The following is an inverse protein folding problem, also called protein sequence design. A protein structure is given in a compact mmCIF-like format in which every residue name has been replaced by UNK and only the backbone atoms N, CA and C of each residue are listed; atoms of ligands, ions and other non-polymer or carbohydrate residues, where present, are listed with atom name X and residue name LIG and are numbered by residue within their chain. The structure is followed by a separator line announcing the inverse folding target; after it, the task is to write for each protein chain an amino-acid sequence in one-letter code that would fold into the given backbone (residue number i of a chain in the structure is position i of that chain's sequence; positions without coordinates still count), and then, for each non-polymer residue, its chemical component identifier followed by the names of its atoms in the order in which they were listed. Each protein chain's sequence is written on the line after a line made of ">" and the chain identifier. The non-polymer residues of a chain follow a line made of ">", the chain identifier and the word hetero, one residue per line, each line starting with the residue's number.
data_IF_736121925985
#
_entry.id   IF_736121925985
#
_cell.length_a   1.000
_cell.length_b   1.000
_cell.length_c   1.000
_cell.angle_alpha   90.00
_cell.angle_beta   90.00
_cell.angle_gamma   90.00
#
_symmetry.space_group_name_H-M   'P 1'
#
loop_
_entity.id
_entity.type
_entity.pdbx_description
1 polymer ?
#
# COMPACT_ATOMS: atom_id res chain seq x y z
N UNK A 1 17.39 10.29 18.75
CA UNK A 1 17.54 8.28 17.76
C UNK A 1 16.27 8.18 17.70
N UNK A 2 15.57 7.76 16.53
CA UNK A 2 14.74 6.80 16.56
C UNK A 2 14.51 5.45 17.32
N UNK A 3 13.68 5.65 17.91
CA UNK A 3 13.30 4.35 18.79
C UNK A 3 12.55 3.09 17.31
N UNK A 4 13.75 2.52 17.51
CA UNK A 4 13.94 1.13 16.69
C UNK A 4 13.17 0.15 17.49
N UNK A 5 12.51 0.28 18.25
CA UNK A 5 11.48 -0.92 18.75
C UNK A 5 10.59 -1.74 18.04
N UNK A 6 10.91 -1.64 16.26
CA UNK A 6 10.17 -2.14 15.39
C UNK A 6 10.56 -3.78 15.41
N UNK A 7 9.76 -4.98 15.74
CA UNK A 7 9.75 -6.55 15.59
C UNK A 7 9.86 -6.10 14.01
N UNK A 8 11.04 -6.91 13.50
CA UNK A 8 11.05 -6.90 12.34
C UNK A 8 10.37 -7.82 11.44
N UNK A 9 9.48 -7.01 10.57
CA UNK A 9 8.46 -7.65 9.40
C UNK A 9 9.27 -8.36 8.59
N UNK A 10 8.61 -9.78 8.66
CA UNK A 10 9.76 -11.08 7.51
C UNK A 10 8.72 -11.09 6.59
N UNK A 11 7.31 -11.29 6.66
CA UNK A 11 6.21 -12.33 5.75
C UNK A 11 5.56 -10.73 5.42
N UNK A 12 4.88 -10.84 4.72
CA UNK A 12 3.87 -9.82 3.74
C UNK A 12 3.38 -10.36 2.84
N UNK A 13 1.97 -11.10 3.43
CA UNK A 13 1.04 -11.34 2.73
C UNK A 13 0.15 -10.85 1.81
N UNK A 14 -0.11 -11.11 -0.10
CA UNK A 14 -0.79 -10.16 -0.78
C UNK A 14 -2.22 -10.71 -0.80
N UNK A 15 -3.40 -10.45 -0.53
CA UNK A 15 -4.85 -10.87 -0.09
C UNK A 15 -5.53 -9.94 -1.71
N UNK A 16 -5.99 -10.61 -2.81
CA UNK A 16 -6.75 -9.27 -3.29
C UNK A 16 -7.93 -9.40 -3.02
N UNK A 17 -8.23 -7.84 -2.91
CA UNK A 17 -9.44 -6.84 -2.23
C UNK A 17 -10.90 -7.55 -2.74
N UNK A 18 -11.24 -8.27 -3.47
CA UNK A 18 -12.05 -9.32 -4.55
C UNK A 18 -12.36 -10.28 -3.82
N UNK A 19 -11.25 -10.59 -2.55
CA UNK A 19 -11.74 -11.89 -2.03
C UNK A 19 -11.37 -11.97 -0.80
N UNK A 20 -12.54 -11.28 -0.25
CA UNK A 20 -13.20 -10.62 1.51
C UNK A 20 -12.55 -12.15 2.39
N UNK A 21 -13.48 -13.60 1.84
CA UNK A 21 -13.30 -14.63 2.25
C UNK A 21 -11.49 -14.85 2.69
N UNK A 22 -11.15 -14.40 2.17
CA UNK A 22 -9.12 -14.47 2.29
C UNK A 22 -8.53 -13.80 3.39
N UNK A 23 -9.42 -12.40 3.94
CA UNK A 23 -8.92 -11.90 4.73
C UNK A 23 -8.69 -12.03 6.22
N UNK A 24 -9.62 -13.15 6.52
CA UNK A 24 -10.00 -14.04 7.85
C UNK A 24 -8.21 -14.82 7.95
N UNK A 25 -8.39 -15.28 6.91
CA UNK A 25 -7.26 -16.39 6.23
C UNK A 25 -5.75 -15.90 6.85
N UNK A 26 -5.52 -14.91 6.37
CA UNK A 26 -4.73 -14.23 5.93
C UNK A 26 -4.30 -14.11 7.75
N UNK A 27 -5.54 -13.28 8.48
CA UNK A 27 -5.16 -13.25 10.05
C UNK A 27 -4.86 -14.72 10.56
N UNK A 28 -4.76 -15.82 10.70
CA UNK A 28 -4.71 -16.97 10.82
C UNK A 28 -2.89 -17.71 9.91
N UNK A 29 -2.69 -17.18 9.36
CA UNK A 29 -1.74 -17.59 8.68
C UNK A 29 -0.63 -16.89 9.34
N UNK A 30 -0.19 -16.23 10.19
CA UNK A 30 0.90 -16.11 11.34
C UNK A 30 1.82 -15.12 10.17
N UNK A 31 1.50 -14.69 9.09
CA UNK A 31 1.76 -13.39 8.48
C UNK A 31 2.16 -12.32 8.97
N UNK A 32 2.61 -11.54 9.60
CA UNK A 32 3.43 -10.50 9.96
C UNK A 32 2.80 -9.03 9.67
N UNK A 33 2.31 -8.96 8.42
CA UNK A 33 1.13 -8.15 7.41
C UNK A 33 0.26 -8.89 6.65
N UNK A 34 -0.81 -7.92 6.71
CA UNK A 34 -1.41 -9.02 5.54
C UNK A 34 -1.70 -7.67 4.63
N UNK A 35 -1.56 -7.71 3.21
CA UNK A 35 -1.90 -7.10 1.93
C UNK A 35 -2.80 -6.92 2.08
N UNK A 36 -3.89 -5.96 1.89
CA UNK A 36 -5.07 -6.14 0.97
C UNK A 36 -5.07 -5.32 -0.48
N UNK A 37 -4.57 -6.02 -1.60
CA UNK A 37 -4.96 -5.39 -2.64
C UNK A 37 -5.90 -4.55 -4.00
N UNK A 38 -5.38 -3.88 -4.06
CA UNK A 38 -6.20 -3.37 -4.92
C UNK A 38 -6.01 -2.59 -6.46
N UNK A 39 -4.65 -2.96 -6.85
CA UNK A 39 -3.89 -3.17 -7.69
C UNK A 39 -4.40 -4.57 -8.79
N UNK A 40 -3.07 -5.06 -8.98
CA UNK A 40 -2.73 -5.99 -10.58
C UNK A 40 -3.87 -7.26 -9.96
N UNK A 41 -4.07 -7.61 -8.59
CA UNK A 41 -5.16 -8.92 -8.35
C UNK A 41 -6.21 -8.34 -8.35
N UNK A 42 -6.50 -7.43 -9.08
CA UNK A 42 -8.13 -6.69 -9.43
C UNK A 42 -8.32 -6.10 -10.69
N UNK A 43 -9.21 -6.91 -11.12
CA UNK A 43 -9.29 -6.40 -13.05
C UNK A 43 -10.15 -5.14 -12.89
N UNK A 44 -9.64 -4.05 -14.25
CA UNK A 44 -10.29 -2.91 -14.23
C UNK A 44 -11.99 -2.63 -13.83
N UNK A 45 -12.87 -3.84 -13.81
CA UNK A 45 -14.36 -3.64 -13.71
C UNK A 45 -14.51 -3.51 -12.40
N UNK A 46 -13.86 -4.31 -11.60
CA UNK A 46 -13.79 -5.13 -9.86
C UNK A 46 -13.02 -3.23 -9.03
N UNK A 47 -12.61 -2.95 -9.18
CA UNK A 47 -11.81 -1.98 -8.88
C UNK A 47 -12.46 -1.12 -7.66
N UNK A 48 -13.75 -0.63 -8.00
CA UNK A 48 -15.13 -0.11 -7.77
C UNK A 48 -15.91 -0.89 -6.52
N UNK A 49 -15.88 -2.42 -6.96
CA UNK A 49 -16.46 -3.35 -5.53
C UNK A 49 -15.49 -3.36 -4.43
N UNK A 50 -13.90 -4.02 -4.84
CA UNK A 50 -12.79 -4.21 -4.01
C UNK A 50 -12.64 -3.35 -3.38
N UNK A 51 -12.67 -1.46 -3.81
CA UNK A 51 -12.77 -0.36 -3.11
C UNK A 51 -13.91 -0.45 -1.51
N UNK A 52 -14.82 -0.79 -2.28
CA UNK A 52 -16.00 -1.24 -1.06
C UNK A 52 -15.49 -1.96 -0.02
N UNK A 53 -15.11 -3.29 -0.73
CA UNK A 53 -14.74 -4.67 0.16
C UNK A 53 -13.41 -4.02 1.26
N UNK A 54 -12.80 -3.34 0.60
CA UNK A 54 -11.53 -3.00 1.48
C UNK A 54 -11.87 -2.23 2.36
N UNK A 55 -12.91 -0.98 2.90
CA UNK A 55 -13.21 -0.25 3.36
C UNK A 55 -14.01 -0.80 4.48
N UNK A 56 -15.11 -1.89 4.09
CA UNK A 56 -15.89 -2.42 5.33
C UNK A 56 -15.10 -3.32 5.67
N UNK A 57 -13.90 -3.84 5.49
CA UNK A 57 -13.21 -4.38 6.15
C UNK A 57 -12.30 -3.68 7.47
N UNK A 58 -11.45 -2.83 6.48
CA UNK A 58 -10.99 -1.65 7.21
C UNK A 58 -11.92 -1.41 8.78
N UNK A 59 -13.26 -0.50 8.17
CA UNK A 59 -14.35 -0.49 9.26
C UNK A 59 -14.50 -1.00 10.53
N UNK A 60 -14.53 -2.20 10.25
CA UNK A 60 -14.82 -3.75 10.45
C UNK A 60 -13.85 -4.85 11.45
N UNK A 61 -12.40 -3.96 11.26
CA UNK A 61 -10.96 -4.56 11.39
C UNK A 61 -11.45 -5.08 12.44
N UNK A 62 -10.77 -6.83 12.52
CA UNK A 62 -10.92 -7.51 13.92
C UNK A 62 -9.67 -7.03 14.82
N UNK A 63 -9.89 -6.96 16.51
CA UNK A 63 -8.92 -6.47 17.55
C UNK A 63 -8.09 -7.88 17.27
N UNK A 64 -6.59 -7.83 16.45
CA UNK A 64 -5.57 -8.15 16.61
C UNK A 64 -4.55 -7.86 16.11
N UNK A 65 -3.14 -8.39 16.40
CA UNK A 65 -1.97 -8.02 16.57
C UNK A 65 -1.31 -7.68 14.92
N UNK A 66 -1.93 -8.63 14.14
CA UNK A 66 -1.58 -8.46 12.69
C UNK A 66 -1.75 -7.01 11.81
N UNK A 67 -1.35 -6.66 11.41
CA UNK A 67 -0.76 -5.62 10.55
C UNK A 67 -1.45 -5.17 9.36
N UNK A 68 -2.03 -4.76 8.72
CA UNK A 68 -2.92 -4.40 7.67
C UNK A 68 -2.23 -3.37 7.02
N UNK A 69 -1.97 -3.79 5.56
CA UNK A 69 -1.36 -2.99 4.48
C UNK A 69 -2.47 -2.55 3.19
N UNK A 70 -2.76 -1.62 2.55
CA UNK A 70 -3.36 -1.49 1.66
C UNK A 70 -2.46 -0.91 0.25
N UNK A 71 -2.50 -2.15 -0.50
CA UNK A 71 -1.61 -1.81 -1.80
C UNK A 71 -2.76 -0.77 -2.68
N UNK A 72 -2.61 0.08 -2.93
CA UNK A 72 -3.61 1.42 -3.84
C UNK A 72 -3.12 0.84 -5.33
N UNK A 73 -3.85 1.51 -6.21
CA UNK A 73 -3.61 2.13 -7.34
C UNK A 73 -2.38 2.81 -7.94
N UNK A 74 -1.90 2.65 -9.02
CA UNK A 74 -0.57 3.74 -9.39
C UNK A 74 -1.23 4.98 -9.39
N UNK A 75 -0.33 5.98 -8.74
CA UNK A 75 -0.77 7.02 -8.35
C UNK A 75 -1.18 8.19 -9.67
N UNK A 76 -0.92 7.86 -11.32
CA UNK A 76 -0.99 8.04 -12.27
C UNK A 76 -1.99 7.55 -13.28
N UNK A 77 -3.09 6.41 -12.46
CA UNK A 77 -4.39 6.40 -12.92
C UNK A 77 -5.22 6.65 -12.40
N UNK A 78 -6.60 6.20 -13.06
CA UNK A 78 -7.47 6.91 -12.61
C UNK A 78 -8.23 6.10 -11.86
N UNK A 79 -8.05 4.92 -11.69
CA UNK A 79 -8.23 4.21 -10.43
C UNK A 79 -7.25 4.62 -9.12
N UNK A 80 -6.03 5.15 -9.39
CA UNK A 80 -5.15 5.49 -7.94
C UNK A 80 -5.80 6.84 -7.58
N UNK A 81 -6.35 8.03 -8.67
CA UNK A 81 -7.11 8.73 -7.85
C UNK A 81 -8.29 8.32 -6.92
N UNK A 82 -9.01 7.51 -7.37
CA UNK A 82 -10.22 6.85 -6.67
C UNK A 82 -10.30 6.29 -5.27
N UNK A 83 -8.87 5.44 -5.54
CA UNK A 83 -8.54 4.65 -4.21
C UNK A 83 -8.11 5.82 -2.99
N UNK A 84 -7.29 7.20 -3.55
CA UNK A 84 -7.42 8.62 -2.21
C UNK A 84 -8.02 9.13 -1.91
N UNK A 85 -9.15 9.18 -3.27
CA UNK A 85 -10.74 9.59 -2.56
C UNK A 85 -11.38 9.11 -1.63
N UNK A 86 -11.51 7.78 -2.46
CA UNK A 86 -11.98 6.57 -0.98
C UNK A 86 -10.87 6.60 0.44
N UNK A 87 -9.95 6.74 0.68
CA UNK A 87 -8.67 6.82 1.84
C UNK A 87 -9.38 8.15 2.24
N UNK A 88 -9.56 9.42 1.90
CA UNK A 88 -9.66 10.43 2.33
C UNK A 88 -11.54 10.56 3.08
N UNK A 89 -12.18 9.72 2.42
CA UNK A 89 -13.84 10.00 3.11
C UNK A 89 -13.67 8.64 3.91
N UNK A 90 -12.24 7.35 4.25
CA UNK A 90 -12.61 6.40 5.36
C UNK A 90 -12.06 7.16 6.88
N UNK A 91 -12.88 6.62 7.53
CA UNK A 91 -12.54 7.51 9.04
C UNK A 91 -11.58 6.13 9.66
N UNK A 92 -11.69 5.24 8.85
CA UNK A 92 -10.41 4.07 9.37
C UNK A 92 -9.34 3.59 8.47
N UNK A 93 -8.09 3.82 9.09
CA UNK A 93 -6.73 3.71 7.98
C UNK A 93 -5.89 2.31 8.46
N UNK A 94 -5.56 2.37 6.94
CA UNK A 94 -4.73 0.47 7.18
C UNK A 94 -3.09 0.99 8.06
N UNK A 95 -2.59 0.54 8.74
CA UNK A 95 -1.57 0.87 9.09
C UNK A 95 -0.87 0.69 8.25
N UNK A 96 -0.57 0.70 6.67
CA UNK A 96 0.84 0.59 6.11
C UNK A 96 -0.31 0.85 4.71
N UNK A 97 -0.08 2.24 3.93
CA UNK A 97 -0.33 2.07 2.75
C UNK A 97 0.75 1.78 1.61
N UNK A 98 0.90 1.12 0.42
CA UNK A 98 1.68 1.00 -0.14
C UNK A 98 1.75 1.46 -1.52
N UNK A 99 2.56 2.15 -2.35
CA UNK A 99 1.99 2.84 -3.54
C UNK A 99 3.21 1.96 -4.90
N UNK A 100 2.67 1.74 -5.58
CA UNK A 100 2.72 0.75 -6.69
C UNK A 100 3.47 1.61 -7.24
N UNK A 101 4.49 1.68 -8.18
CA UNK A 101 5.38 2.23 -9.61
C UNK A 101 5.55 3.80 -9.40
N UNK A 102 6.14 3.90 -7.94
CA UNK A 102 6.67 5.11 -7.38
C UNK A 102 7.28 5.54 -8.02
N UNK A 103 7.88 6.30 -8.64
CA UNK A 103 8.44 6.71 -10.12
C UNK A 103 9.12 8.83 -9.43
N UNK A 104 8.74 8.95 -8.22
CA UNK A 104 8.95 10.47 -7.60
C UNK A 104 8.73 10.64 -6.12
N UNK A 105 9.70 11.50 -5.71
CA UNK A 105 9.02 11.63 -4.38
C UNK A 105 8.14 12.45 -4.21
N UNK A 106 7.83 12.92 -5.48
CA UNK A 106 5.96 13.38 -5.16
C UNK A 106 4.96 12.56 -4.73
N UNK A 107 4.90 11.35 -5.18
CA UNK A 107 4.41 10.41 -5.44
C UNK A 107 4.04 9.78 -3.75
N UNK A 108 4.68 10.13 -3.08
CA UNK A 108 4.81 9.71 -1.86
C UNK A 108 4.51 10.81 -0.79
N UNK A 109 5.10 12.29 -1.41
CA UNK A 109 4.35 13.35 -0.43
C UNK A 109 3.04 13.65 -0.35
N UNK A 110 2.25 13.61 -1.72
CA UNK A 110 0.71 13.79 -1.68
C UNK A 110 0.34 13.03 -1.02
N UNK A 111 0.95 11.32 -1.04
CA UNK A 111 0.04 10.26 -0.03
C UNK A 111 0.16 10.73 1.56
N UNK A 112 1.17 11.33 1.95
CA UNK A 112 1.67 11.95 3.03
C UNK A 112 0.84 12.80 3.97
N UNK A 113 0.72 14.18 2.60
CA UNK A 113 -0.01 15.64 3.39
C UNK A 113 -1.82 14.76 3.06
N UNK A 114 -2.03 14.19 2.39
CA UNK A 114 -3.03 13.30 2.54
C UNK A 114 -3.94 12.50 3.95
N UNK A 115 -2.29 11.87 4.53
CA UNK A 115 -2.47 11.00 6.02
C UNK A 115 -2.54 12.13 6.69
N UNK A 116 -2.17 13.01 7.10
CA UNK A 116 -1.43 14.29 7.93
C UNK A 116 -2.27 14.86 7.75
N UNK A 117 -3.67 15.54 6.76
CA UNK A 117 -4.99 16.09 6.67
C UNK A 117 -6.11 14.98 7.40
N UNK A 118 -5.73 13.85 7.59
CA UNK A 118 -6.72 13.23 8.11
C UNK A 118 -6.59 12.68 9.58
N UNK A 119 -5.20 13.32 10.02
CA UNK A 119 -4.65 12.94 10.99
C UNK A 119 -4.53 11.49 11.74
N UNK A 120 -4.09 10.79 10.74
CA UNK A 120 -3.56 9.04 10.89
C UNK A 120 -2.35 9.02 11.21
N UNK A 121 -1.74 8.09 11.63
CA UNK A 121 -0.06 7.38 11.82
C UNK A 121 0.00 6.30 10.58
N UNK A 122 -0.70 5.93 9.90
CA UNK A 122 -0.35 5.13 8.64
C UNK A 122 1.07 5.54 7.97
N UNK A 123 1.88 4.41 7.90
CA UNK A 123 3.02 4.45 7.29
C UNK A 123 2.94 4.19 5.69
N UNK A 124 4.19 4.70 5.11
CA UNK A 124 3.97 4.45 3.54
C UNK A 124 5.37 3.40 3.28
N UNK A 125 4.96 2.50 2.24
CA UNK A 125 6.43 2.01 1.36
C UNK A 125 5.50 2.13 -0.09
N UNK A 126 7.34 2.66 -0.78
CA UNK A 126 7.19 2.76 -2.27
C UNK A 126 7.55 1.00 -3.03
N UNK A 127 7.36 0.83 -3.82
CA UNK A 127 7.34 -0.03 -4.51
C UNK A 127 8.51 0.72 -5.94
N UNK A 128 9.20 -0.24 -6.06
CA UNK A 128 10.62 0.10 -7.27
C UNK A 128 10.37 -0.55 -8.28
N UNK A 129 9.68 -0.62 -9.48
CA UNK A 129 9.59 -1.31 -10.35
C UNK A 129 9.59 -0.85 -11.65
N UNK A 130 10.46 0.38 -11.98
CA UNK A 130 10.54 0.65 -13.18
C UNK A 130 11.90 1.72 -13.12
N UNK A 131 12.69 1.54 -14.53
CA UNK A 131 13.81 2.21 -14.45
C UNK A 131 14.32 3.54 -13.78
N UNK A 132 12.75 4.11 -14.27
CA UNK A 132 12.76 5.80 -13.86
C UNK A 132 12.12 5.64 -12.29
N UNK A 133 11.75 5.07 -11.69
CA UNK A 133 11.60 4.94 -10.28
C UNK A 133 13.17 4.72 -9.46
N UNK A 134 13.78 3.63 -10.19
CA UNK A 134 15.21 3.29 -9.68
C UNK A 134 16.01 4.43 -9.78
N UNK A 135 15.76 5.28 -11.21
CA UNK A 135 16.68 6.35 -11.15
C UNK A 135 16.42 7.60 -10.05
N UNK A 136 15.05 7.63 -9.57
CA UNK A 136 15.31 8.38 -8.61
C UNK A 136 15.01 7.76 -7.24
N UNK A 137 15.48 6.76 -7.06
CA UNK A 137 15.44 5.98 -5.80
C UNK A 137 15.55 6.86 -4.63
N UNK A 138 16.98 7.70 -4.42
CA UNK A 138 17.68 8.40 -3.73
C UNK A 138 16.41 9.15 -2.82
N UNK A 139 15.90 10.16 -4.04
CA UNK A 139 14.94 11.27 -3.78
C UNK A 139 13.56 10.76 -3.38
N UNK A 140 13.44 9.44 -3.75
CA UNK A 140 11.91 8.65 -3.52
C UNK A 140 11.98 8.69 -1.81
N UNK A 141 13.37 7.59 -1.22
CA UNK A 141 13.63 7.76 0.02
C UNK A 141 13.97 8.80 1.51
N UNK A 142 13.91 9.63 0.61
CA UNK A 142 14.34 11.34 1.59
C UNK A 142 12.58 11.89 0.87
N UNK A 143 11.89 11.05 0.59
CA UNK A 143 10.51 11.98 0.24
C UNK A 143 9.80 12.16 1.55
N UNK A 144 9.63 11.37 2.37
CA UNK A 144 8.78 11.87 3.65
C UNK A 144 9.51 10.83 4.54
N UNK A 145 9.17 11.20 6.61
CA UNK A 145 9.55 10.97 7.02
C UNK A 145 8.71 9.38 7.76
N UNK A 146 7.29 9.25 7.20
CA UNK A 146 6.46 8.40 7.22
C UNK A 146 6.99 7.16 6.52
N UNK A 147 7.85 7.20 5.18
CA UNK A 147 7.87 6.07 4.12
C UNK A 147 9.06 4.84 5.35
N UNK A 148 8.82 4.35 5.22
CA UNK A 148 9.30 2.95 6.71
C UNK A 148 10.20 1.80 6.08
N UNK A 149 10.18 1.97 4.15
CA UNK A 149 10.60 0.98 3.27
C UNK A 149 10.15 1.38 1.98
N UNK A 150 10.76 0.23 1.55
CA UNK A 150 10.79 0.57 -0.11
C UNK A 150 10.89 -0.97 -0.77
N UNK A 151 9.86 -1.48 -1.30
CA UNK A 151 9.82 -2.61 -1.70
C UNK A 151 10.37 -3.33 -3.01
N UNK A 152 11.41 -4.05 -4.16
CA UNK A 152 11.20 -4.55 -5.44
C UNK A 152 10.22 -5.22 -6.22
N UNK A 153 9.80 -4.26 -7.14
CA UNK A 153 8.73 -5.17 -7.85
C UNK A 153 9.55 -5.45 -8.90
N UNK A 154 9.87 -7.31 -8.99
CA UNK A 154 10.97 -7.86 -9.90
C UNK A 154 10.30 -7.96 -11.28
N UNK A 155 9.07 -8.50 -11.21
CA UNK A 155 8.28 -8.41 -12.72
C UNK A 155 7.45 -7.59 -13.50
N UNK A 156 7.71 -6.42 -12.66
CA UNK A 156 7.30 -5.16 -13.77
C UNK A 156 8.42 -4.44 -14.27
N UNK A 157 9.57 -4.45 -13.09
CA UNK A 157 10.85 -4.05 -13.82
C UNK A 157 11.56 -4.87 -14.91
N UNK A 158 11.09 -6.51 -14.74
CA UNK A 158 11.71 -7.23 -16.07
C UNK A 158 11.07 -6.84 -16.84
N UNK A 159 9.82 -6.67 -16.96
CA UNK A 159 8.95 -5.94 -18.12
C UNK A 159 9.10 -5.06 -18.35
N UNK A 160 10.05 -3.72 -17.84
CA UNK A 160 10.34 -2.79 -18.45
C UNK A 160 11.69 -2.15 -18.75
N UNK A 161 12.51 -3.54 -18.76
CA UNK A 161 14.15 -3.57 -19.24
C UNK A 161 13.85 -4.31 -20.15
N UNK A 162 13.04 -5.18 -21.02
CA UNK A 162 12.91 -6.04 -21.84
C UNK A 162 13.33 -7.42 -21.36
N UNK A 163 13.78 -7.84 -20.25
CA UNK A 163 14.54 -9.34 -19.91
C UNK A 163 13.18 -10.23 -19.37
#
# INVERSE_FOLDING_TARGET
>A
MPDISHTPTRSWLFTPAIRPERFIKAVESAADISIIDLEDSVTPNDKAQARKIAMQFLSSRPNSSLKIALRINGMNTHAGIEDLHMLLECRFFPDYIILPKTESAAHLQIVDSLIMMAGSDTRLIGIIESVVGLNAVESIADATPRLCGLMFGAADMAADIGA
#
